data_IF_650616656880
#
_entry.id   IF_650616656880
#
_cell.length_a   1.000
_cell.length_b   1.000
_cell.length_c   1.000
_cell.angle_alpha   90.00
_cell.angle_beta   90.00
_cell.angle_gamma   90.00
#
_symmetry.space_group_name_H-M   'P 1'
#
loop_
_entity.id
_entity.type
_entity.pdbx_description
1 polymer ?
#
# COMPACT_ATOMS: atom_id res chain seq x y z
N UNK A 1 32.84 -22.61 -10.35
CA UNK A 1 31.67 -22.96 -10.62
C UNK A 1 30.55 -22.54 -10.23
N UNK A 2 30.06 -21.66 -11.32
CA UNK A 2 28.48 -20.61 -10.70
C UNK A 2 27.45 -21.70 -11.02
N UNK A 3 26.86 -21.43 -9.47
CA UNK A 3 26.09 -22.12 -8.70
C UNK A 3 24.50 -22.17 -9.88
N UNK A 4 24.04 -22.95 -10.88
CA UNK A 4 22.92 -23.03 -12.03
C UNK A 4 21.88 -23.06 -11.56
N UNK A 5 21.82 -22.31 -10.15
CA UNK A 5 20.13 -22.62 -9.82
C UNK A 5 19.57 -21.51 -9.81
N UNK A 6 20.42 -20.18 -9.39
CA UNK A 6 19.96 -18.96 -9.46
C UNK A 6 19.27 -18.45 -10.84
N UNK A 7 18.30 -19.54 -11.72
CA UNK A 7 17.98 -18.47 -12.76
C UNK A 7 16.53 -19.23 -12.97
N UNK A 8 15.71 -17.96 -12.96
CA UNK A 8 14.32 -18.13 -13.04
C UNK A 8 13.19 -18.89 -12.28
N UNK A 9 12.77 -18.30 -11.25
CA UNK A 9 11.86 -18.74 -10.45
C UNK A 9 10.25 -18.26 -11.39
N UNK A 10 9.90 -19.70 -11.73
CA UNK A 10 8.54 -19.43 -12.70
C UNK A 10 7.66 -18.29 -11.74
N UNK A 11 6.88 -17.54 -12.67
CA UNK A 11 6.27 -16.14 -11.77
C UNK A 11 4.94 -16.98 -10.90
N UNK A 12 4.34 -18.12 -11.29
CA UNK A 12 3.96 -18.70 -10.36
C UNK A 12 4.08 -19.01 -8.91
N UNK A 13 5.53 -19.53 -9.04
CA UNK A 13 6.07 -19.92 -7.90
C UNK A 13 6.74 -18.33 -7.05
N UNK A 14 6.96 -17.33 -7.70
CA UNK A 14 6.91 -16.47 -7.16
C UNK A 14 5.45 -15.63 -6.23
N UNK A 15 4.48 -15.52 -6.58
CA UNK A 15 3.04 -15.20 -6.22
C UNK A 15 3.46 -16.34 -5.44
N UNK A 16 3.12 -17.51 -5.22
CA UNK A 16 3.04 -18.71 -3.96
C UNK A 16 4.21 -18.33 -2.51
N UNK A 17 5.05 -17.57 -3.47
CA UNK A 17 6.25 -17.18 -2.19
C UNK A 17 6.00 -16.24 -1.48
N UNK A 18 5.45 -14.92 -1.89
CA UNK A 18 5.00 -13.71 -1.31
C UNK A 18 3.94 -13.33 -2.08
N UNK A 19 2.95 -12.71 -1.08
CA UNK A 19 1.70 -12.75 -1.34
C UNK A 19 1.09 -11.25 -2.17
N UNK A 20 2.12 -10.75 -2.95
CA UNK A 20 1.90 -9.13 -3.04
C UNK A 20 1.45 -8.42 -2.16
N UNK A 21 1.98 -7.02 -2.53
CA UNK A 21 1.23 -5.63 -1.60
C UNK A 21 -0.22 -5.26 -1.23
N UNK A 22 -0.73 -5.24 -0.73
CA UNK A 22 -2.57 -4.88 -0.82
C UNK A 22 -2.34 -3.84 -0.36
N UNK A 23 -3.35 -2.92 -1.45
CA UNK A 23 -3.34 -1.44 -1.58
C UNK A 23 -4.85 -1.74 -1.18
N UNK A 24 -5.49 -0.60 -0.47
CA UNK A 24 -7.05 -0.61 -0.34
C UNK A 24 -7.39 0.09 -1.12
N UNK A 25 -9.14 0.18 -1.56
CA UNK A 25 -9.44 1.01 -2.48
C UNK A 25 -11.18 0.83 -1.90
N UNK A 26 -11.50 2.50 -2.14
CA UNK A 26 -12.70 3.38 -1.81
C UNK A 26 -13.47 3.67 -3.67
N UNK A 27 -14.72 2.94 -3.32
CA UNK A 27 -15.25 3.62 -4.92
C UNK A 27 -16.86 3.69 -4.57
N UNK A 28 -17.20 4.70 -4.26
CA UNK A 28 -18.71 5.04 -3.47
C UNK A 28 -19.13 5.59 -4.90
N UNK A 29 -18.30 5.51 -6.37
CA UNK A 29 -18.83 6.36 -7.06
C UNK A 29 -18.60 5.36 -8.62
N UNK A 30 -18.69 3.99 -8.58
CA UNK A 30 -18.61 2.79 -9.20
C UNK A 30 -17.47 2.59 -10.75
N UNK A 31 -16.64 3.69 -10.13
CA UNK A 31 -15.75 3.86 -11.26
C UNK A 31 -14.34 3.07 -11.48
N UNK A 32 -14.16 2.03 -10.63
CA UNK A 32 -13.02 1.19 -10.03
C UNK A 32 -12.97 0.46 -11.60
N UNK A 33 -14.15 -0.10 -12.18
CA UNK A 33 -14.34 -1.07 -13.17
C UNK A 33 -13.89 -0.34 -14.78
N UNK A 34 -13.37 0.88 -14.79
CA UNK A 34 -12.90 1.88 -16.10
C UNK A 34 -11.62 1.81 -15.64
N UNK A 35 -11.48 1.65 -14.56
CA UNK A 35 -9.45 2.20 -13.85
C UNK A 35 -8.77 1.33 -14.09
N UNK A 36 -9.27 -0.30 -13.18
CA UNK A 36 -8.76 -1.36 -12.83
C UNK A 36 -8.35 -2.12 -14.21
N UNK A 37 -8.74 -1.71 -15.05
CA UNK A 37 -8.03 -3.02 -16.30
C UNK A 37 -6.59 -2.19 -16.71
N UNK A 38 -7.00 -0.65 -16.65
CA UNK A 38 -5.70 0.00 -17.21
C UNK A 38 -4.26 0.24 -16.47
N UNK A 39 -4.71 0.01 -15.12
CA UNK A 39 -3.86 0.27 -13.95
C UNK A 39 -3.49 -1.62 -13.87
N UNK A 40 -3.98 -2.54 -14.04
CA UNK A 40 -3.48 -3.62 -14.31
C UNK A 40 -1.95 -4.06 -15.36
N UNK A 41 -2.66 -3.52 -16.42
CA UNK A 41 -1.85 -3.81 -17.81
C UNK A 41 -0.31 -2.98 -17.29
N UNK A 42 -0.70 -1.54 -16.50
CA UNK A 42 1.17 -0.93 -16.31
C UNK A 42 1.58 -1.85 -14.91
N UNK A 43 1.00 -2.77 -14.13
CA UNK A 43 1.41 -3.43 -13.29
C UNK A 43 2.96 -4.29 -13.80
N UNK A 44 3.48 -5.21 -12.96
CA UNK A 44 3.97 -5.07 -11.51
C UNK A 44 4.66 -3.16 -11.56
N UNK A 45 4.99 -2.32 -10.18
CA UNK A 45 5.68 -1.03 -10.23
C UNK A 45 7.28 -1.79 -9.90
N UNK A 46 7.91 -0.68 -11.09
CA UNK A 46 9.29 -1.59 -10.98
C UNK A 46 10.41 -0.36 -11.15
N UNK A 47 11.91 -1.15 -11.11
CA UNK A 47 12.53 0.16 -10.54
C UNK A 47 12.56 1.05 -9.39
N UNK A 48 12.37 0.35 -8.42
CA UNK A 48 12.25 0.94 -6.91
C UNK A 48 13.40 0.95 -5.75
N UNK A 49 13.81 2.16 -6.16
CA UNK A 49 15.22 2.61 -5.29
C UNK A 49 14.59 2.83 -4.45
N UNK A 50 14.94 2.18 -2.79
CA UNK A 50 14.66 2.70 -1.93
C UNK A 50 16.42 2.78 -0.96
N UNK A 51 16.55 4.05 -0.25
CA UNK A 51 17.47 3.74 0.55
C UNK A 51 16.88 3.59 2.38
N UNK A 52 17.25 2.52 2.84
CA UNK A 52 16.77 2.17 4.46
C UNK A 52 17.48 2.81 5.30
N UNK A 53 16.70 2.78 6.79
CA UNK A 53 17.47 3.33 7.40
C UNK A 53 18.72 3.37 7.98
N UNK A 54 19.63 2.50 7.58
CA UNK A 54 21.12 2.35 7.76
C UNK A 54 21.83 3.18 6.58
N UNK A 55 20.88 3.80 5.81
CA UNK A 55 21.74 4.58 4.54
C UNK A 55 21.85 3.94 3.44
N UNK A 56 21.66 2.39 3.28
CA UNK A 56 21.55 1.78 2.24
C UNK A 56 21.17 1.34 1.75
N UNK A 57 21.19 1.56 0.13
CA UNK A 57 20.36 1.59 -1.03
C UNK A 57 19.99 0.37 -1.61
N UNK A 58 18.81 -0.68 -1.54
CA UNK A 58 18.08 -0.95 -2.41
C UNK A 58 17.66 -1.29 -3.56
N UNK A 59 17.15 -1.92 -4.26
CA UNK A 59 16.56 -2.08 -5.36
C UNK A 59 15.33 -3.02 -5.35
N UNK A 60 14.37 -3.04 -6.24
CA UNK A 60 12.87 -3.79 -6.05
C UNK A 60 12.68 -3.71 -7.36
N UNK A 61 12.72 -4.71 -7.92
CA UNK A 61 13.14 -4.49 -9.70
C UNK A 61 11.40 -4.48 -10.00
N UNK A 62 10.48 -5.93 -9.60
CA UNK A 62 9.23 -5.65 -9.44
C UNK A 62 8.32 -5.90 -8.65
N UNK A 63 7.24 -4.90 -8.16
CA UNK A 63 6.50 -4.90 -7.02
C UNK A 63 5.07 -5.10 -6.90
N UNK A 64 4.28 -6.28 -7.21
CA UNK A 64 2.85 -6.27 -7.63
C UNK A 64 2.22 -6.03 -6.75
N UNK A 65 1.11 -5.32 -6.84
CA UNK A 65 0.48 -4.91 -5.98
C UNK A 65 -1.01 -5.78 -6.21
N UNK A 66 -2.02 -5.58 -4.88
CA UNK A 66 -3.09 -6.54 -5.47
C UNK A 66 -4.35 -5.89 -4.84
N UNK A 67 -5.56 -5.02 -5.37
CA UNK A 67 -6.22 -3.99 -4.83
C UNK A 67 -7.47 -4.96 -4.28
N UNK A 68 -7.51 -4.57 -3.01
CA UNK A 68 -8.96 -5.02 -2.03
C UNK A 68 -9.50 -4.07 -1.83
N UNK A 69 -11.12 -4.36 -1.90
CA UNK A 69 -12.31 -3.07 -1.46
C UNK A 69 -12.10 -2.94 0.00
N UNK A 70 -12.13 -1.57 0.47
CA UNK A 70 -12.55 -1.01 1.54
C UNK A 70 -13.51 -0.98 2.01
N UNK A 71 -14.49 -2.18 2.47
CA UNK A 71 -15.75 -1.93 2.72
C UNK A 71 -15.98 -0.99 4.54
N UNK A 72 -17.13 -0.75 4.75
CA UNK A 72 -17.62 -0.64 6.47
C UNK A 72 -17.20 -1.81 7.43
N UNK A 73 -17.07 -2.60 7.04
CA UNK A 73 -16.76 -4.03 7.81
C UNK A 73 -15.55 -4.53 7.88
N UNK A 74 -14.62 -4.22 6.53
CA UNK A 74 -13.22 -4.51 6.52
C UNK A 74 -12.17 -3.72 7.22
N UNK A 75 -12.74 -2.18 7.30
CA UNK A 75 -12.05 -0.85 8.47
C UNK A 75 -12.27 -1.66 9.72
N UNK A 76 -12.88 -2.62 10.26
CA UNK A 76 -12.83 -3.07 11.63
C UNK A 76 -12.00 -4.13 11.96
N UNK A 77 -10.79 -4.61 10.48
CA UNK A 77 -10.12 -6.31 10.80
C UNK A 77 -8.64 -5.93 10.89
N UNK A 78 -8.29 -5.24 9.63
CA UNK A 78 -7.38 -4.57 9.43
C UNK A 78 -6.88 -3.71 8.27
N UNK A 79 -6.41 -2.27 8.03
CA UNK A 79 -6.46 -1.99 7.10
C UNK A 79 -5.31 -2.22 5.84
N UNK A 80 -5.03 -2.36 4.86
CA UNK A 80 -4.34 -2.09 4.17
C UNK A 80 -2.88 -0.86 4.71
N UNK A 81 -2.01 -0.67 4.02
CA UNK A 81 -0.81 0.45 4.84
C UNK A 81 -0.71 1.34 3.75
N UNK A 82 -1.12 1.46 2.63
CA UNK A 82 -1.59 2.17 1.56
C UNK A 82 -3.26 1.94 1.08
N UNK A 83 -3.97 3.03 1.19
CA UNK A 83 -5.22 2.91 0.47
C UNK A 83 -5.39 4.28 -0.51
N UNK A 84 -6.09 4.25 -1.65
CA UNK A 84 -6.80 5.19 -2.11
C UNK A 84 -8.24 5.04 -2.49
N UNK A 85 -8.50 6.52 -2.67
CA UNK A 85 -9.96 6.80 -2.95
C UNK A 85 -10.75 7.52 -4.11
N UNK A 86 -11.57 7.02 -4.77
CA UNK A 86 -11.97 6.74 -6.14
C UNK A 86 -13.10 8.09 -5.70
N UNK A 87 -13.05 8.81 -6.81
CA UNK A 87 -13.91 9.87 -6.77
C UNK A 87 -14.07 10.34 -7.93
N UNK A 88 -15.38 9.94 -7.99
CA UNK A 88 -16.51 10.25 -9.23
C UNK A 88 -17.35 11.73 -8.87
N UNK A 89 -17.02 12.53 -10.18
CA UNK A 89 -17.52 14.08 -9.55
C UNK A 89 -17.66 14.52 -10.91
N UNK A 90 -18.88 15.29 -11.14
CA UNK A 90 -19.34 15.70 -12.57
C UNK A 90 -19.36 17.29 -12.00
N UNK A 91 -19.68 17.89 -10.99
CA UNK A 91 -19.65 19.50 -10.77
C UNK A 91 -19.34 19.79 -9.41
N UNK A 92 -19.23 20.93 -8.96
CA UNK A 92 -18.91 21.88 -8.15
C UNK A 92 -19.94 21.57 -6.85
N UNK A 93 -21.37 21.73 -6.93
CA UNK A 93 -22.12 21.38 -5.90
C UNK A 93 -22.32 19.86 -5.32
N UNK A 94 -22.60 19.27 -6.54
CA UNK A 94 -22.43 17.73 -5.92
C UNK A 94 -21.35 17.30 -5.16
N UNK A 95 -20.39 18.58 -5.50
CA UNK A 95 -18.78 18.23 -4.91
C UNK A 95 -18.92 18.39 -3.34
N UNK A 96 -19.47 19.68 -3.35
CA UNK A 96 -20.19 20.20 -2.01
C UNK A 96 -20.55 19.71 -1.18
N UNK A 97 -22.19 19.16 -1.91
CA UNK A 97 -22.78 18.61 -1.04
C UNK A 97 -22.55 17.21 -0.84
N UNK A 98 -22.31 15.94 -1.53
CA UNK A 98 -22.31 14.75 -1.87
C UNK A 98 -21.00 14.29 -1.85
N UNK A 99 -19.78 14.63 -2.26
CA UNK A 99 -18.56 13.91 -2.17
C UNK A 99 -17.61 14.44 -1.58
N UNK A 100 -17.36 15.88 -0.90
CA UNK A 100 -16.46 15.99 -0.07
C UNK A 100 -16.51 15.34 1.99
N UNK A 101 -18.06 15.60 1.75
CA UNK A 101 -18.26 15.27 3.29
C UNK A 101 -18.11 13.59 3.84
N UNK A 102 -18.27 12.52 2.74
CA UNK A 102 -17.61 11.24 2.68
C UNK A 102 -16.43 11.04 3.03
N UNK A 103 -15.47 11.74 1.81
CA UNK A 103 -14.18 11.19 1.02
C UNK A 103 -13.11 12.34 2.46
N UNK A 104 -14.15 13.71 3.05
CA UNK A 104 -13.29 14.22 4.34
C UNK A 104 -13.30 12.91 6.08
N UNK A 105 -13.95 12.20 5.57
CA UNK A 105 -13.99 11.36 6.71
C UNK A 105 -13.49 9.98 6.47
N UNK A 106 -13.15 9.93 5.31
CA UNK A 106 -12.33 8.69 5.09
C UNK A 106 -10.76 9.22 5.04
N UNK A 107 -10.30 9.97 4.89
CA UNK A 107 -9.29 10.91 4.75
C UNK A 107 -8.84 10.84 6.63
N UNK A 108 -9.79 11.04 6.85
CA UNK A 108 -9.63 11.33 8.48
C UNK A 108 -9.28 10.41 9.35
N UNK A 109 -10.29 8.97 8.90
CA UNK A 109 -9.84 7.39 9.22
C UNK A 109 -8.39 6.77 8.65
N UNK A 110 -8.47 6.90 7.62
CA UNK A 110 -7.08 6.93 7.09
C UNK A 110 -6.17 7.45 7.86
N UNK A 111 -5.88 8.47 8.23
CA UNK A 111 -5.03 9.21 8.98
C UNK A 111 -5.13 8.85 10.60
N UNK A 112 -6.01 8.68 10.89
CA UNK A 112 -6.38 8.18 12.35
C UNK A 112 -5.60 6.37 12.49
N UNK A 113 -6.08 5.89 11.37
CA UNK A 113 -5.13 4.16 11.17
C UNK A 113 -3.27 4.22 10.79
N UNK A 114 -2.86 5.60 10.61
CA UNK A 114 -1.78 5.96 9.83
C UNK A 114 -1.27 4.86 8.75
N UNK A 115 -2.03 4.81 7.94
CA UNK A 115 -2.44 4.40 6.76
C UNK A 115 -2.14 5.74 5.66
N UNK A 116 -1.45 5.14 4.70
CA UNK A 116 -0.67 6.53 3.72
C UNK A 116 -1.66 6.59 2.59
N UNK A 117 -2.73 7.49 1.79
CA UNK A 117 -3.84 7.81 1.20
C UNK A 117 -3.53 8.29 0.40
N UNK A 118 -3.81 8.54 -1.21
CA UNK A 118 -4.07 8.80 -2.23
C UNK A 118 -5.81 8.93 -2.59
N UNK A 119 -6.29 10.14 -3.06
CA UNK A 119 -7.76 10.53 -3.80
C UNK A 119 -7.50 10.72 -5.35
N UNK A 120 -8.34 9.37 -5.99
CA UNK A 120 -7.94 9.55 -7.50
C UNK A 120 -9.47 9.99 -7.86
N UNK A 121 -9.16 11.38 -8.95
CA UNK A 121 -10.30 11.80 -9.57
C UNK A 121 -10.74 11.22 -10.77
N UNK A 122 -11.88 10.84 -11.06
CA UNK A 122 -12.07 9.87 -12.47
C UNK A 122 -13.34 10.51 -12.90
N UNK A 123 -13.13 11.96 -13.68
CA UNK A 123 -14.88 12.19 -14.25
C UNK A 123 -14.95 11.19 -15.18
N UNK A 124 -16.32 11.28 -15.55
CA UNK A 124 -16.91 10.13 -16.40
C UNK A 124 -17.11 10.98 -17.93
N UNK A 125 -17.27 12.27 -17.74
CA UNK A 125 -17.46 13.27 -18.79
C UNK A 125 -19.07 13.22 -19.42
N UNK A 126 -19.64 12.77 -18.15
CA UNK A 126 -21.07 13.11 -18.68
C UNK A 126 -22.16 14.48 -19.03
N UNK A 127 -21.54 15.21 -18.78
CA UNK A 127 -21.42 16.72 -18.87
C UNK A 127 -21.61 17.49 -20.37
N UNK A 128 -21.85 18.23 -21.18
CA UNK A 128 -22.09 18.63 -22.18
C UNK A 128 -20.76 19.20 -22.82
N UNK A 129 -19.74 18.98 -23.64
CA UNK A 129 -18.48 19.31 -24.22
C UNK A 129 -18.87 20.63 -24.43
N UNK A 130 -17.70 21.60 -23.83
CA UNK A 130 -17.68 22.75 -24.69
C UNK A 130 -17.40 23.09 -26.07
N UNK A 131 -17.86 24.03 -26.88
CA UNK A 131 -17.48 24.16 -28.19
C UNK A 131 -16.13 24.51 -28.79
N UNK A 132 -15.95 23.37 -29.58
CA UNK A 132 -14.71 22.75 -30.19
C UNK A 132 -14.33 21.40 -29.36
N UNK A 133 -14.93 20.61 -29.12
CA UNK A 133 -14.54 19.69 -28.24
C UNK A 133 -13.59 19.39 -27.24
N UNK A 134 -13.80 20.65 -26.45
CA UNK A 134 -13.08 20.99 -25.25
C UNK A 134 -13.65 19.98 -24.09
N UNK A 135 -12.89 19.20 -23.37
CA UNK A 135 -13.48 19.31 -21.84
C UNK A 135 -14.12 20.47 -21.23
N UNK A 136 -15.60 20.04 -20.41
CA UNK A 136 -16.02 21.14 -19.24
C UNK A 136 -14.90 21.33 -18.67
N UNK A 137 -14.88 23.14 -18.59
CA UNK A 137 -13.98 23.31 -17.46
C UNK A 137 -14.52 23.21 -16.14
N UNK A 138 -15.91 22.56 -15.78
CA UNK A 138 -15.87 21.89 -14.74
C UNK A 138 -15.18 21.05 -13.85
N UNK A 139 -14.81 20.31 -14.41
CA UNK A 139 -14.05 18.95 -14.06
C UNK A 139 -12.43 19.49 -13.57
N UNK A 140 -11.54 20.74 -14.55
CA UNK A 140 -11.13 21.16 -13.84
C UNK A 140 -10.55 21.71 -12.37
N UNK A 141 -11.91 22.44 -12.31
CA UNK A 141 -12.37 22.82 -11.07
C UNK A 141 -12.88 22.57 -10.30
N UNK A 142 -13.45 20.99 -10.24
CA UNK A 142 -13.53 20.08 -9.09
C UNK A 142 -12.22 19.55 -8.91
N UNK A 143 -11.05 18.92 -9.48
CA UNK A 143 -9.90 18.75 -9.68
C UNK A 143 -9.02 19.90 -8.82
N UNK A 144 -9.05 21.45 -9.27
CA UNK A 144 -8.55 21.87 -8.14
C UNK A 144 -8.94 22.35 -7.11
N UNK A 145 -10.30 22.05 -6.50
CA UNK A 145 -11.02 22.01 -5.63
C UNK A 145 -10.58 20.87 -4.30
N UNK A 146 -10.40 19.82 -5.17
CA UNK A 146 -10.19 19.04 -4.05
C UNK A 146 -8.56 18.74 -4.12
N UNK A 147 -7.79 19.15 -4.93
CA UNK A 147 -6.38 19.50 -4.48
C UNK A 147 -6.10 20.76 -3.43
N UNK A 148 -6.81 21.31 -3.38
CA UNK A 148 -7.41 22.29 -2.12
C UNK A 148 -7.31 22.44 -0.72
N UNK A 149 -8.87 21.39 -0.98
CA UNK A 149 -8.90 20.90 0.25
C UNK A 149 -8.27 19.83 1.04
N UNK A 150 -7.64 18.90 0.23
CA UNK A 150 -6.73 17.90 0.51
C UNK A 150 -5.19 18.16 0.68
N UNK A 151 -5.20 19.36 0.26
CA UNK A 151 -3.38 19.85 0.14
C UNK A 151 -2.72 18.99 1.54
N UNK A 152 -1.90 17.98 1.22
CA UNK A 152 -1.15 17.15 2.41
C UNK A 152 -0.41 18.28 3.42
N UNK A 153 -1.06 18.75 4.43
CA UNK A 153 -0.54 19.86 5.28
C UNK A 153 0.16 18.72 6.66
N UNK A 154 1.29 18.32 6.61
CA UNK A 154 2.19 17.52 7.37
C UNK A 154 2.33 18.86 8.24
N UNK A 155 2.09 18.31 9.61
CA UNK A 155 2.60 19.55 10.24
C UNK A 155 3.89 19.01 11.01
N UNK A 156 4.69 19.53 10.21
CA UNK A 156 6.48 20.03 10.87
C UNK A 156 7.12 20.76 9.35
N UNK A 157 8.00 21.12 10.28
CA UNK A 157 8.79 22.21 9.41
C UNK A 157 9.15 21.24 8.04
N UNK A 158 8.85 22.17 7.01
CA UNK A 158 9.12 21.72 6.00
C UNK A 158 10.52 22.30 4.83
N UNK A 159 11.85 21.65 5.35
CA UNK A 159 12.58 22.09 4.71
C UNK A 159 12.77 21.73 3.14
N UNK A 160 12.85 22.38 2.05
CA UNK A 160 12.79 22.31 0.90
C UNK A 160 11.25 22.52 0.20
N UNK A 161 11.54 22.70 -1.13
CA UNK A 161 10.21 22.66 -1.87
C UNK A 161 9.37 22.02 -1.96
N UNK A 162 7.76 21.99 -1.39
CA UNK A 162 6.85 20.92 -1.31
C UNK A 162 6.64 20.20 -3.09
N UNK A 163 7.43 19.10 -2.77
CA UNK A 163 7.85 18.03 -3.59
C UNK A 163 6.20 17.64 -4.33
N UNK A 164 6.14 17.89 -5.83
CA UNK A 164 5.27 17.13 -6.69
C UNK A 164 4.59 15.69 -5.95
N UNK A 165 5.30 15.35 -5.84
CA UNK A 165 5.17 13.74 -4.79
C UNK A 165 4.61 13.59 -4.07
N UNK A 166 4.80 14.74 -2.89
CA UNK A 166 3.64 14.78 -1.87
C UNK A 166 2.14 15.26 -2.22
N UNK A 167 1.84 15.37 -3.26
CA UNK A 167 0.41 16.17 -3.91
C UNK A 167 -0.38 14.51 -4.01
N UNK A 168 -1.33 14.29 -2.78
CA UNK A 168 -2.26 13.28 -2.17
C UNK A 168 -3.38 13.06 -3.72
N UNK A 169 -3.68 13.93 -4.82
CA UNK A 169 -4.78 14.08 -5.39
C UNK A 169 -4.38 13.88 -6.68
N UNK A 170 -4.78 12.75 -7.48
CA UNK A 170 -4.31 12.87 -8.85
C UNK A 170 -5.91 12.65 -9.66
N UNK A 171 -5.75 12.86 -10.71
CA UNK A 171 -6.50 12.97 -12.14
C UNK A 171 -6.35 11.58 -13.37
N UNK A 172 -7.11 10.96 -13.50
CA UNK A 172 -7.65 10.33 -14.52
C UNK A 172 -8.55 10.68 -15.41
N UNK A 173 -8.63 10.91 -16.57
CA UNK A 173 -9.70 11.02 -17.70
C UNK A 173 -10.02 10.14 -18.29
N UNK A 174 -11.00 9.97 -18.38
CA UNK A 174 -12.02 8.68 -18.96
C UNK A 174 -11.86 8.73 -20.33
N UNK A 175 -11.10 8.23 -21.22
CA UNK A 175 -11.15 8.19 -22.90
C UNK A 175 -12.51 7.81 -23.58
N UNK A 176 -13.30 8.54 -24.28
CA UNK A 176 -14.21 8.55 -25.07
C UNK A 176 -13.82 8.35 -26.45
N UNK A 177 -13.50 6.75 -26.56
CA UNK A 177 -13.44 6.34 -28.40
C UNK A 177 -13.14 6.97 -29.65
N UNK A 178 -12.17 8.25 -29.28
CA UNK A 178 -11.84 8.77 -30.60
C UNK A 178 -10.62 9.17 -30.16
N UNK A 179 -9.56 8.22 -30.63
CA UNK A 179 -8.36 9.09 -29.88
C UNK A 179 -7.51 9.79 -31.05
N UNK A 180 -7.25 11.20 -30.98
CA UNK A 180 -6.38 11.95 -31.26
C UNK A 180 -4.89 11.85 -30.86
N UNK A 181 -3.96 11.61 -31.25
CA UNK A 181 -2.32 11.31 -30.87
C UNK A 181 -2.22 12.24 -29.44
N UNK A 182 -2.80 13.32 -29.43
CA UNK A 182 -2.82 14.19 -28.17
C UNK A 182 -3.17 13.97 -27.21
N UNK A 183 -4.37 13.26 -27.17
CA UNK A 183 -5.54 13.21 -25.82
C UNK A 183 -4.11 11.70 -25.22
N UNK A 184 -3.93 10.44 -26.13
CA UNK A 184 -3.59 9.54 -25.86
C UNK A 184 -2.32 9.88 -24.91
N UNK A 185 -1.08 10.79 -25.42
CA UNK A 185 -0.39 11.24 -24.59
C UNK A 185 -0.86 11.89 -23.21
N UNK A 186 -1.51 12.85 -23.33
CA UNK A 186 -1.67 13.41 -21.95
C UNK A 186 -2.78 12.03 -20.92
N UNK A 187 -3.22 11.08 -21.74
CA UNK A 187 -3.89 10.15 -20.81
C UNK A 187 -2.61 9.62 -20.37
N UNK A 188 -1.80 8.71 -20.99
CA UNK A 188 -0.03 7.96 -20.48
C UNK A 188 0.64 8.98 -19.27
N UNK A 189 0.61 10.51 -19.88
CA UNK A 189 0.93 11.14 -18.65
C UNK A 189 0.27 11.14 -17.66
N UNK A 190 -1.04 10.73 -17.18
CA UNK A 190 -1.89 11.11 -16.23
C UNK A 190 -1.74 9.76 -15.41
N UNK A 191 -1.47 8.94 -15.86
CA UNK A 191 -1.09 7.54 -15.85
C UNK A 191 0.26 6.92 -14.85
N UNK A 192 1.43 7.56 -15.85
CA UNK A 192 2.58 8.26 -14.85
C UNK A 192 2.63 8.75 -14.02
N UNK A 193 2.03 9.66 -13.80
CA UNK A 193 1.53 10.72 -12.47
C UNK A 193 1.00 9.70 -11.46
N UNK A 194 0.39 9.02 -11.68
CA UNK A 194 -0.71 7.96 -10.66
C UNK A 194 0.11 6.97 -10.10
N UNK A 195 0.67 6.26 -11.41
CA UNK A 195 1.75 5.15 -10.71
C UNK A 195 3.10 5.60 -9.83
N UNK A 196 3.67 7.29 -10.31
CA UNK A 196 4.64 7.51 -9.61
C UNK A 196 3.99 7.55 -7.84
N UNK A 197 2.90 8.78 -7.99
CA UNK A 197 2.27 8.79 -6.34
C UNK A 197 1.99 7.28 -5.80
N UNK A 198 1.67 6.76 -6.06
CA UNK A 198 1.05 5.13 -5.50
C UNK A 198 2.32 4.55 -4.97
N UNK A 199 3.32 4.39 -6.45
CA UNK A 199 5.07 4.26 -5.77
C UNK A 199 5.29 4.89 -4.60
N UNK A 200 5.12 6.13 -4.21
CA UNK A 200 5.49 6.81 -3.04
C UNK A 200 4.61 6.36 -2.00
N UNK A 201 3.19 6.74 -1.94
CA UNK A 201 2.49 6.10 -0.77
C UNK A 201 3.17 5.00 -0.39
N UNK A 202 3.27 3.72 -1.26
CA UNK A 202 3.68 2.63 -0.59
C UNK A 202 5.10 2.38 0.05
N UNK A 203 5.87 3.49 -0.62
CA UNK A 203 7.48 3.48 0.11
C UNK A 203 6.93 4.15 1.28
N UNK A 204 6.41 4.96 1.52
CA UNK A 204 6.21 5.92 2.73
C UNK A 204 5.84 4.93 4.22
N UNK A 205 4.82 4.10 3.50
CA UNK A 205 3.92 3.54 4.24
C UNK A 205 4.86 2.24 4.58
N UNK A 206 5.94 1.75 3.84
CA UNK A 206 7.10 0.91 4.11
C UNK A 206 7.69 0.98 5.07
N UNK A 207 8.30 2.65 4.73
CA UNK A 207 9.23 2.69 5.74
C UNK A 207 9.20 3.23 6.98
N UNK A 208 7.39 4.23 7.11
CA UNK A 208 6.94 4.61 8.46
C UNK A 208 6.63 2.96 9.18
N UNK A 209 6.21 2.20 8.57
CA UNK A 209 6.46 0.87 9.72
C UNK A 209 7.27 -0.21 9.83
N UNK A 210 8.16 -0.13 8.82
CA UNK A 210 9.87 -0.48 9.05
C UNK A 210 9.89 0.29 10.66
N UNK A 211 10.61 1.49 10.16
CA UNK A 211 10.89 2.04 11.70
C UNK A 211 9.65 1.80 13.24
N UNK A 212 9.12 1.81 12.77
CA UNK A 212 7.69 1.79 13.87
C UNK A 212 8.46 0.24 14.50
N UNK A 213 8.19 -0.83 13.87
CA UNK A 213 8.91 -2.27 13.96
C UNK A 213 10.09 -2.35 14.57
N UNK A 214 11.16 -1.60 13.66
CA UNK A 214 12.60 -1.68 14.68
C UNK A 214 12.52 -1.00 15.61
N UNK A 215 11.54 -0.11 15.60
CA UNK A 215 11.76 1.44 17.35
C UNK A 215 11.14 0.18 18.39
N UNK A 216 9.94 -0.60 18.19
CA UNK A 216 9.65 -1.64 18.69
C UNK A 216 10.26 -2.52 19.17
N UNK A 217 11.05 -2.91 18.13
CA UNK A 217 12.51 -4.28 18.50
C UNK A 217 13.36 -3.40 19.34
N UNK A 218 13.90 -2.70 19.12
CA UNK A 218 15.20 -1.45 20.26
C UNK A 218 14.75 -1.59 21.47
N UNK A 219 13.25 -0.75 21.91
CA UNK A 219 12.56 -0.92 23.31
C UNK A 219 12.55 -2.51 23.61
N UNK A 220 12.14 -3.96 22.99
CA UNK A 220 12.03 -5.06 23.56
C UNK A 220 13.19 -5.25 23.93
N UNK A 221 14.34 -5.45 23.03
CA UNK A 221 16.08 -6.06 22.90
C UNK A 221 16.93 -5.12 24.43
N UNK A 222 16.55 -4.19 24.15
CA UNK A 222 16.69 -3.03 25.90
C UNK A 222 16.42 -3.77 26.88
N UNK A 223 15.23 -4.55 26.93
CA UNK A 223 15.12 -5.63 28.31
C UNK A 223 15.01 -6.70 28.22
N UNK A 224 15.76 -7.38 27.38
CA UNK A 224 16.68 -8.86 27.26
C UNK A 224 16.96 -9.87 28.22
N UNK A 225 18.03 -8.68 29.12
CA UNK A 225 19.08 -8.83 30.16
C UNK A 225 18.50 -8.75 31.79
N UNK A 226 16.91 -8.01 31.76
CA UNK A 226 15.96 -8.04 32.78
C UNK A 226 14.74 -9.00 32.98
N UNK A 227 14.60 -9.65 34.10
CA UNK A 227 13.70 -10.24 34.54
C UNK A 227 12.20 -10.11 33.65
N UNK A 228 11.66 -10.85 33.48
CA UNK A 228 10.28 -10.36 32.10
C UNK A 228 10.33 -9.82 31.01
N UNK A 229 11.33 -10.16 30.07
CA UNK A 229 11.79 -9.78 28.75
C UNK A 229 10.55 -10.48 28.15
N UNK A 230 9.57 -10.11 26.88
CA UNK A 230 8.15 -10.54 26.69
C UNK A 230 9.03 -10.95 25.45
N UNK A 231 9.56 -12.18 24.70
CA UNK A 231 9.98 -12.65 23.51
C UNK A 231 8.84 -13.17 22.77
N UNK A 232 7.98 -13.40 23.33
CA UNK A 232 6.50 -13.45 22.17
C UNK A 232 6.48 -12.19 21.75
N UNK A 233 6.14 -10.73 22.27
CA UNK A 233 6.01 -9.56 21.80
C UNK A 233 7.39 -8.85 20.28
N UNK A 234 8.70 -9.81 20.95
CA UNK A 234 9.60 -10.07 20.24
C UNK A 234 9.88 -10.38 18.96
N UNK A 235 9.25 -11.93 19.18
CA UNK A 235 8.88 -12.85 17.81
C UNK A 235 7.83 -11.73 17.10
N UNK A 236 7.16 -11.65 17.56
CA UNK A 236 5.79 -10.88 16.53
C UNK A 236 6.31 -9.54 15.69
N UNK A 237 7.11 -8.49 16.68
CA UNK A 237 7.51 -7.83 15.66
C UNK A 237 8.29 -8.52 14.79
N UNK A 238 9.42 -8.65 14.87
CA UNK A 238 10.31 -9.85 14.11
C UNK A 238 10.05 -10.20 13.22
N UNK A 239 9.02 -11.12 13.08
CA UNK A 239 8.49 -11.76 12.38
C UNK A 239 7.48 -10.61 11.16
N UNK A 240 6.44 -9.39 11.81
CA UNK A 240 6.12 -8.98 11.08
C UNK A 240 6.82 -7.57 10.75
N UNK A 241 8.48 -7.87 10.38
CA UNK A 241 9.11 -7.17 9.61
C UNK A 241 9.40 -7.66 9.00
N UNK A 242 9.79 -9.05 9.02
CA UNK A 242 10.25 -9.76 7.92
C UNK A 242 9.00 -10.08 6.54
N UNK A 243 7.67 -10.25 7.02
CA UNK A 243 6.87 -10.83 6.52
C UNK A 243 6.90 -9.17 5.65
N UNK A 244 6.80 -7.78 5.94
CA UNK A 244 6.68 -6.97 5.02
C UNK A 244 8.17 -6.48 4.17
N UNK A 245 8.87 -7.16 5.03
CA UNK A 245 10.28 -6.66 3.29
C UNK A 245 10.21 -8.47 2.32
N UNK A 246 9.22 -9.47 2.72
CA UNK A 246 9.32 -10.30 1.51
C UNK A 246 7.88 -9.64 0.94
N UNK A 247 7.07 -8.90 1.29
CA UNK A 247 5.71 -8.47 0.49
C UNK A 247 6.23 -7.17 -0.13
N UNK A 248 7.80 -6.75 -0.25
CA UNK A 248 8.40 -5.56 -0.75
C UNK A 248 9.21 -6.59 -1.45
N UNK A 249 8.95 -7.60 -1.46
CA UNK A 249 10.14 -8.49 -2.37
C UNK A 249 11.54 -7.75 -2.32
N UNK A 250 12.47 -7.96 -1.10
CA UNK A 250 13.34 -7.66 -0.36
C UNK A 250 13.48 -9.02 -0.12
N UNK A 251 13.70 -9.84 -0.51
CA UNK A 251 13.68 -11.84 0.22
C UNK A 251 15.17 -11.82 0.76
N UNK A 252 16.46 -11.24 0.72
CA UNK A 252 17.65 -11.29 1.39
C UNK A 252 17.33 -10.54 2.54
N UNK A 253 16.42 -9.76 2.73
CA UNK A 253 16.36 -8.72 3.83
C UNK A 253 15.15 -9.67 5.34
N UNK A 254 14.56 -9.88 4.31
CA UNK A 254 13.09 -11.02 4.72
C UNK A 254 13.76 -11.91 5.66
N UNK A 255 14.89 -12.52 5.23
CA UNK A 255 15.33 -13.97 5.30
C UNK A 255 16.30 -13.67 6.44
N UNK A 256 17.53 -12.74 6.43
CA UNK A 256 18.55 -12.15 7.48
C UNK A 256 17.66 -11.68 8.56
N UNK A 257 16.38 -11.18 8.80
CA UNK A 257 15.33 -10.89 10.29
C UNK A 257 15.14 -12.39 10.60
N UNK A 258 14.71 -13.30 9.81
CA UNK A 258 14.08 -14.94 10.09
C UNK A 258 15.47 -15.52 10.95
N UNK A 259 16.96 -15.53 9.84
CA UNK A 259 17.91 -15.98 10.53
C UNK A 259 18.02 -15.29 11.87
N UNK A 260 18.26 -14.36 12.11
CA UNK A 260 18.53 -13.45 13.54
C UNK A 260 17.28 -13.98 14.40
N UNK A 261 15.90 -13.92 14.11
CA UNK A 261 15.39 -14.63 15.11
C UNK A 261 15.70 -16.29 15.85
N UNK A 262 15.98 -16.40 14.87
CA UNK A 262 15.82 -18.40 15.03
C UNK A 262 17.11 -18.31 15.73
N UNK A 263 18.36 -17.44 15.47
CA UNK A 263 19.85 -17.51 16.29
C UNK A 263 19.41 -16.79 17.86
N UNK A 264 18.22 -16.08 18.19
CA UNK A 264 17.89 -15.46 19.16
C UNK A 264 16.96 -16.51 19.85
N UNK A 265 16.07 -17.41 18.84
CA UNK A 265 15.26 -18.39 19.69
C UNK A 265 15.76 -19.39 20.55
N UNK A 266 17.04 -20.06 19.36
CA UNK A 266 17.98 -21.18 20.09
C UNK A 266 18.54 -20.76 21.23
N UNK A 267 19.13 -19.40 21.21
CA UNK A 267 19.33 -18.67 22.58
C UNK A 267 18.65 -18.51 23.94
N UNK A 268 17.31 -18.85 24.23
CA UNK A 268 16.45 -18.62 25.23
C UNK A 268 16.98 -19.42 26.43
N UNK A 269 16.31 -18.82 27.26
CA UNK A 269 16.87 -19.63 28.56
C UNK A 269 15.59 -20.26 29.21
N UNK A 270 15.63 -21.48 29.81
CA UNK A 270 14.53 -22.62 30.00
C UNK A 270 13.05 -21.65 30.66
N UNK A 271 13.87 -20.37 31.41
CA UNK A 271 12.28 -19.75 31.79
C UNK A 271 11.49 -18.77 30.75
N UNK A 272 12.32 -18.40 29.92
CA UNK A 272 11.72 -17.62 29.01
C UNK A 272 11.23 -19.04 28.08
N UNK A 273 11.63 -19.83 27.76
CA UNK A 273 11.26 -20.59 26.63
C UNK A 273 9.71 -21.03 27.60
N UNK A 274 9.74 -21.64 28.35
CA UNK A 274 8.40 -21.79 29.49
C UNK A 274 7.34 -20.95 29.07
N UNK A 275 8.12 -19.25 29.68
CA UNK A 275 7.01 -18.16 29.39
C UNK A 275 6.37 -18.38 28.49
N UNK A 276 7.22 -18.47 26.71
CA UNK A 276 6.68 -18.59 25.68
C UNK A 276 6.03 -19.50 25.54
N UNK A 277 6.41 -20.52 25.86
CA UNK A 277 4.95 -21.80 25.30
C UNK A 277 3.72 -21.32 26.09
N UNK A 278 3.96 -20.92 27.76
CA UNK A 278 2.05 -20.60 28.51
C UNK A 278 1.79 -19.54 27.74
N UNK A 279 2.32 -18.48 26.98
CA UNK A 279 2.09 -17.46 26.38
C UNK A 279 1.23 -17.68 24.90
N UNK A 280 1.96 -19.09 24.47
CA UNK A 280 1.35 -19.26 23.10
C UNK A 280 0.29 -20.54 22.96
N UNK A 281 -0.03 -20.68 24.08
CA UNK A 281 -1.40 -21.49 24.21
C UNK A 281 -2.46 -20.96 23.62
N UNK A 282 -2.77 -19.87 22.13
CA UNK A 282 -3.76 -20.61 21.62
C UNK A 282 -3.02 -22.10 20.63
N UNK A 283 -3.38 -22.94 21.34
CA UNK A 283 -3.50 -24.29 20.86
C UNK A 283 -3.76 -24.05 19.08
N UNK A 284 -2.78 -24.11 18.22
CA UNK A 284 -3.78 -24.66 16.68
C UNK A 284 -4.50 -26.00 16.97
N UNK A 285 -5.42 -25.62 16.30
CA UNK A 285 -6.12 -26.91 16.28
C UNK A 285 -6.66 -27.50 14.29
N UNK A 286 -6.88 -28.44 14.04
CA UNK A 286 -6.79 -28.44 12.60
C UNK A 286 -7.93 -28.52 11.83
N UNK A 287 -8.67 -27.63 12.53
CA UNK A 287 -9.61 -26.68 12.46
C UNK A 287 -9.50 -25.57 12.05
N UNK A 288 -8.44 -25.11 12.12
CA UNK A 288 -7.75 -23.04 12.04
C UNK A 288 -7.66 -23.20 11.20
N UNK A 289 -7.81 -21.64 10.37
CA UNK A 289 -7.90 -21.33 8.98
C UNK A 289 -6.41 -21.50 8.32
N UNK A 290 -5.51 -21.86 8.83
CA UNK A 290 -4.61 -21.61 8.52
C UNK A 290 -4.45 -23.47 7.85
N UNK A 291 -5.13 -24.14 8.38
CA UNK A 291 -5.09 -25.59 8.21
C UNK A 291 -6.17 -26.16 6.94
N UNK A 292 -7.00 -25.01 6.95
CA UNK A 292 -8.44 -25.36 6.53
C UNK A 292 -8.87 -24.45 5.38
N UNK A 293 -7.86 -23.25 5.35
CA UNK A 293 -8.33 -22.33 4.21
C UNK A 293 -7.10 -21.98 3.32
N UNK A 294 -6.74 -22.60 1.80
CA UNK A 294 -6.04 -21.96 0.81
C UNK A 294 -5.64 -20.35 1.00
N UNK A 295 -4.25 -20.77 1.37
CA UNK A 295 -3.33 -19.33 1.13
C UNK A 295 -3.87 -18.57 -0.18
N UNK A 296 -4.05 -19.23 -1.23
CA UNK A 296 -4.02 -18.55 -2.55
C UNK A 296 -5.55 -17.79 -2.55
N UNK A 297 -5.64 -16.83 -3.63
CA UNK A 297 -6.69 -16.20 -3.42
C UNK A 297 -7.20 -16.78 -4.29
N UNK A 298 -8.95 -16.78 -4.29
CA UNK A 298 -10.01 -17.31 -5.26
C UNK A 298 -9.88 -16.80 -6.55
N UNK A 299 -10.24 -17.10 -7.35
CA UNK A 299 -9.44 -16.64 -8.91
C UNK A 299 -10.64 -15.23 -9.50
N UNK A 300 -11.68 -14.23 -8.31
CA UNK A 300 -11.97 -13.54 -8.40
C UNK A 300 -11.23 -12.24 -7.49
N UNK A 301 -10.48 -12.58 -7.10
CA UNK A 301 -9.44 -11.45 -6.27
C UNK A 301 -8.01 -11.49 -6.96
N UNK A 302 -8.11 -11.11 -7.94
CA UNK A 302 -6.88 -10.83 -8.52
C UNK A 302 -7.19 -9.70 -9.45
N UNK A 303 -6.77 -8.19 -8.93
CA UNK A 303 -6.04 -7.54 -9.97
C UNK A 303 -4.74 -6.53 -9.08
#
# INVERSE_FOLDING_TARGET
>A
MASLYASVAPQFTRELLSPGLRVGYTDEGGVWQFVAPSLCQRLPLRAIEWRNLVGVTKRIDQLPLHFVEISPENVKKELPPTCIYLVKCEDLDSYKSVVRPPLAAWVDAMTAAKAEWLVLYVPLGTRPKAAGNTPNPVYRKVFDRLRADFAHRRNGPTIGPASTLQERVCKIDTLEGTSVVGQQQQHESQWTELLLRLRHCVMEAFQTKCFQYEERLRVLDAKRGAPGWDFGAFFLAKERLALMYQQMYLQDDAIRHLDELDAIFMNLNEVEMQTFRDGSKSSFTVQDPIFTQSPLPTAAEAC
#
